data_IF_531594728775
#
_entry.id   IF_531594728775
#
_cell.length_a   1.000
_cell.length_b   1.000
_cell.length_c   1.000
_cell.angle_alpha   90.00
_cell.angle_beta   90.00
_cell.angle_gamma   90.00
#
_symmetry.space_group_name_H-M   'P 1'
#
loop_
_entity.id
_entity.type
_entity.pdbx_description
1 polymer ?
#
# COMPACT_ATOMS: atom_id res chain seq x y z
N UNK A 1 -6.93 -20.16 7.42
CA UNK A 1 -5.47 -20.63 7.53
C UNK A 1 -4.95 -20.10 8.75
N UNK A 2 -4.58 -21.48 9.30
CA UNK A 2 -3.78 -21.07 10.89
C UNK A 2 -2.45 -20.95 10.78
N UNK A 3 -1.47 -20.10 10.77
CA UNK A 3 -0.25 -20.18 11.08
C UNK A 3 0.48 -20.27 12.26
N UNK A 4 1.12 -21.78 12.70
CA UNK A 4 2.16 -21.62 13.86
C UNK A 4 3.16 -21.06 13.72
N UNK A 5 3.46 -20.19 13.99
CA UNK A 5 4.82 -19.53 13.95
C UNK A 5 5.52 -19.67 15.18
N UNK A 6 6.10 -20.59 15.03
CA UNK A 6 7.27 -20.70 16.25
C UNK A 6 8.22 -20.08 16.02
N UNK A 7 8.22 -18.89 17.54
CA UNK A 7 9.04 -18.07 17.43
C UNK A 7 9.91 -17.48 16.92
N UNK A 8 10.01 -16.53 15.56
CA UNK A 8 9.94 -16.23 14.68
C UNK A 8 11.05 -17.43 13.73
N UNK A 9 10.69 -18.16 12.98
CA UNK A 9 10.81 -19.00 11.84
C UNK A 9 12.01 -17.99 10.59
N UNK A 10 12.59 -16.99 11.18
CA UNK A 10 13.31 -16.33 10.69
C UNK A 10 15.02 -16.12 11.09
N UNK A 11 15.01 -16.96 11.86
CA UNK A 11 16.57 -17.36 12.03
C UNK A 11 16.54 -18.67 13.01
N UNK A 12 17.42 -19.41 12.57
CA UNK A 12 17.50 -20.55 12.60
C UNK A 12 17.54 -20.93 13.75
N UNK A 13 17.14 -22.45 14.71
CA UNK A 13 17.62 -23.42 15.96
C UNK A 13 18.60 -22.61 17.05
N UNK A 14 19.52 -21.53 16.62
CA UNK A 14 20.77 -21.01 17.49
C UNK A 14 20.47 -19.69 18.61
N UNK A 15 19.24 -18.81 18.62
CA UNK A 15 18.74 -18.43 19.61
C UNK A 15 17.59 -18.98 20.24
N UNK A 16 17.79 -19.78 21.38
CA UNK A 16 17.09 -20.52 22.29
C UNK A 16 16.26 -19.06 22.96
N UNK A 17 15.06 -19.04 23.07
CA UNK A 17 14.43 -18.09 24.10
C UNK A 17 15.11 -18.19 25.30
N UNK A 18 15.27 -16.50 25.99
CA UNK A 18 15.91 -16.37 27.35
C UNK A 18 15.50 -17.61 28.71
N UNK A 19 16.61 -18.55 28.86
CA UNK A 19 16.38 -19.25 29.64
C UNK A 19 15.12 -19.67 30.38
N UNK A 20 14.77 -18.80 31.31
CA UNK A 20 14.15 -18.62 32.03
C UNK A 20 12.92 -19.08 31.57
N UNK A 21 12.20 -18.71 29.91
CA UNK A 21 11.07 -18.73 29.50
C UNK A 21 11.31 -20.23 28.90
N UNK A 22 12.00 -20.63 28.42
CA UNK A 22 12.33 -22.07 27.47
C UNK A 22 12.39 -22.77 29.08
N UNK A 23 13.09 -22.79 30.42
CA UNK A 23 12.51 -23.77 31.04
C UNK A 23 10.85 -23.91 31.74
N UNK A 24 10.31 -22.29 31.42
CA UNK A 24 8.75 -22.31 32.12
C UNK A 24 8.01 -23.07 30.72
N UNK A 25 8.49 -23.13 29.36
CA UNK A 25 7.76 -23.96 28.47
C UNK A 25 7.91 -25.20 28.49
N UNK A 26 8.96 -25.38 29.09
CA UNK A 26 9.35 -27.27 29.25
C UNK A 26 8.93 -27.72 30.36
N UNK A 27 8.82 -27.20 31.15
CA UNK A 27 7.68 -27.57 32.47
C UNK A 27 6.48 -27.89 32.09
N UNK A 28 5.73 -26.95 31.07
CA UNK A 28 4.16 -26.63 31.01
C UNK A 28 4.12 -27.74 30.16
N UNK A 29 5.29 -28.79 29.20
CA UNK A 29 5.11 -29.33 28.39
C UNK A 29 5.50 -30.84 28.81
N UNK A 30 6.36 -30.97 29.40
CA UNK A 30 7.00 -32.25 29.91
C UNK A 30 6.94 -32.30 31.63
N UNK A 31 6.12 -33.16 32.22
CA UNK A 31 5.85 -33.32 33.57
C UNK A 31 7.91 -34.11 33.99
N UNK A 32 7.66 -33.64 35.69
CA UNK A 32 8.71 -33.61 36.09
C UNK A 32 9.75 -34.54 35.93
N UNK A 33 8.60 -36.41 35.10
CA UNK A 33 9.30 -37.45 34.82
C UNK A 33 10.01 -37.27 33.68
N UNK A 34 10.09 -36.69 33.08
CA UNK A 34 10.08 -36.36 31.34
C UNK A 34 9.77 -36.68 30.15
N UNK A 35 8.47 -37.32 30.76
CA UNK A 35 7.39 -37.67 30.29
C UNK A 35 6.77 -36.58 29.67
N UNK A 36 6.26 -36.72 28.07
CA UNK A 36 5.05 -35.97 27.47
C UNK A 36 3.56 -35.99 28.18
N UNK A 37 3.29 -35.01 28.41
CA UNK A 37 1.37 -34.98 29.28
C UNK A 37 1.01 -35.21 27.92
N UNK A 38 0.90 -36.57 28.55
CA UNK A 38 -0.70 -36.95 27.70
C UNK A 38 -2.19 -36.58 27.87
N UNK A 39 -2.33 -36.34 26.91
CA UNK A 39 -4.26 -35.96 26.70
C UNK A 39 -5.11 -36.66 27.53
N UNK A 40 -5.83 -36.00 28.83
CA UNK A 40 -6.75 -36.46 29.69
C UNK A 40 -7.64 -36.96 28.97
N UNK A 41 -7.98 -38.04 28.13
CA UNK A 41 -8.91 -38.89 27.94
C UNK A 41 -9.84 -39.23 29.36
N UNK A 42 -10.64 -38.34 30.00
CA UNK A 42 -11.78 -39.27 30.80
C UNK A 42 -12.15 -37.97 31.70
N UNK A 43 -13.51 -37.04 31.32
CA UNK A 43 -14.16 -35.92 31.97
C UNK A 43 -15.02 -36.74 33.46
N UNK A 44 -14.18 -36.14 34.54
CA UNK A 44 -15.79 -36.75 36.09
C UNK A 44 -16.11 -35.73 35.53
N UNK A 45 -17.93 -36.20 35.55
CA UNK A 45 -18.77 -35.45 35.70
C UNK A 45 -19.24 -34.05 36.91
N UNK A 46 -19.45 -33.10 36.67
CA UNK A 46 -19.64 -31.84 37.57
C UNK A 46 -18.04 -30.72 37.80
N UNK A 47 -17.08 -30.76 36.53
CA UNK A 47 -16.21 -29.71 36.77
C UNK A 47 -16.82 -28.81 35.82
N UNK A 48 -16.25 -27.30 36.13
CA UNK A 48 -16.63 -26.17 35.29
C UNK A 48 -16.30 -26.05 33.88
N UNK A 49 -16.83 -25.79 32.96
CA UNK A 49 -16.45 -25.65 31.89
C UNK A 49 -15.54 -24.20 31.71
N UNK A 50 -14.08 -25.15 31.72
CA UNK A 50 -12.46 -24.38 31.19
C UNK A 50 -12.59 -24.81 29.94
N UNK A 51 -12.44 -23.66 28.80
CA UNK A 51 -12.09 -23.68 27.52
C UNK A 51 -11.16 -24.99 27.44
N UNK A 52 -11.43 -25.89 26.82
CA UNK A 52 -10.47 -26.61 26.63
C UNK A 52 -9.13 -26.29 25.85
N UNK A 53 -8.19 -25.73 26.41
CA UNK A 53 -6.50 -24.96 25.64
C UNK A 53 -5.85 -25.81 25.08
N UNK A 54 -5.72 -25.47 23.67
CA UNK A 54 -5.10 -26.49 22.54
C UNK A 54 -3.89 -27.09 22.75
N UNK A 55 -3.42 -28.47 23.09
CA UNK A 55 -2.38 -29.14 23.10
C UNK A 55 -0.99 -28.22 22.40
N UNK A 56 -0.53 -27.59 23.22
CA UNK A 56 0.77 -26.76 22.90
C UNK A 56 0.34 -25.32 23.00
N UNK A 57 -0.80 -24.78 23.26
CA UNK A 57 -0.89 -23.50 23.88
C UNK A 57 -0.38 -23.27 24.90
N UNK A 58 0.86 -23.07 25.42
CA UNK A 58 1.25 -22.09 26.72
C UNK A 58 1.06 -20.56 26.91
N UNK A 59 0.28 -20.23 27.95
CA UNK A 59 -0.04 -18.71 28.12
C UNK A 59 1.65 -17.52 27.62
N UNK A 60 2.46 -18.38 27.50
CA UNK A 60 3.64 -17.60 26.82
C UNK A 60 3.69 -17.25 25.23
N UNK A 61 3.04 -18.16 24.99
CA UNK A 61 3.50 -18.88 23.51
C UNK A 61 2.18 -17.52 23.35
N UNK A 62 1.36 -18.09 23.63
CA UNK A 62 -0.26 -16.50 23.16
C UNK A 62 0.37 -15.38 23.23
N UNK A 63 0.92 -14.90 24.37
CA UNK A 63 1.34 -13.52 24.67
C UNK A 63 2.12 -13.06 23.40
N UNK A 64 3.74 -14.15 23.39
CA UNK A 64 4.66 -13.53 21.71
C UNK A 64 3.79 -13.89 21.30
N UNK A 65 2.84 -14.69 20.71
CA UNK A 65 2.11 -14.62 19.33
C UNK A 65 1.35 -13.07 18.80
N UNK A 66 0.80 -12.81 19.83
CA UNK A 66 0.68 -11.25 19.87
C UNK A 66 1.82 -9.81 19.27
N UNK A 67 2.93 -10.02 20.07
CA UNK A 67 3.90 -9.29 19.45
C UNK A 67 4.32 -9.92 18.03
N UNK A 68 4.44 -11.08 17.54
CA UNK A 68 4.67 -12.04 16.10
C UNK A 68 3.92 -11.10 15.10
N UNK A 69 2.21 -11.41 15.38
CA UNK A 69 1.54 -11.05 14.81
C UNK A 69 1.53 -9.98 14.04
N UNK A 70 1.73 -8.62 15.25
CA UNK A 70 1.99 -7.28 15.09
C UNK A 70 3.31 -7.37 14.28
N UNK A 71 4.70 -7.66 14.37
CA UNK A 71 5.67 -7.65 13.78
C UNK A 71 5.82 -7.88 12.38
N UNK A 72 5.38 -8.68 12.37
CA UNK A 72 5.16 -9.34 10.75
C UNK A 72 4.14 -8.55 10.08
N UNK A 73 3.24 -7.90 11.16
CA UNK A 73 2.02 -7.19 9.73
C UNK A 73 3.01 -5.63 9.52
N UNK A 74 3.88 -4.52 10.88
CA UNK A 74 4.27 -3.93 10.68
C UNK A 74 5.75 -4.06 9.60
N UNK A 75 6.31 -4.77 9.46
CA UNK A 75 7.23 -5.43 8.70
C UNK A 75 6.47 -5.67 7.03
N UNK A 76 5.64 -6.01 6.75
CA UNK A 76 4.94 -6.38 5.61
C UNK A 76 4.27 -4.86 5.07
N UNK A 77 3.60 -3.98 6.22
CA UNK A 77 3.35 -2.66 6.03
C UNK A 77 4.29 -1.72 5.00
N UNK A 78 5.40 -1.55 5.83
CA UNK A 78 6.80 -0.59 5.38
C UNK A 78 7.44 -1.55 4.25
N UNK A 79 7.11 -3.23 4.10
CA UNK A 79 7.64 -3.29 2.60
C UNK A 79 7.00 -2.58 1.47
N UNK A 80 5.58 -3.27 1.66
CA UNK A 80 4.79 -2.57 0.54
C UNK A 80 4.34 -1.17 0.69
N UNK A 81 4.55 -0.18 1.60
CA UNK A 81 4.78 0.66 1.77
C UNK A 81 5.77 1.90 0.79
N UNK A 82 6.46 1.04 -0.19
CA UNK A 82 7.65 1.68 -0.68
C UNK A 82 7.64 1.30 -2.53
N UNK A 83 6.70 0.41 -2.52
CA UNK A 83 6.57 -0.54 -3.59
C UNK A 83 5.52 -0.33 -4.61
N UNK A 84 5.54 0.67 -5.05
CA UNK A 84 4.38 0.89 -6.30
C UNK A 84 3.40 0.13 -6.92
N UNK A 85 4.32 -1.04 -7.18
CA UNK A 85 3.63 -1.96 -8.30
C UNK A 85 3.05 -2.75 -7.29
N UNK A 86 2.96 -2.92 -5.89
CA UNK A 86 2.07 -3.85 -4.69
C UNK A 86 0.86 -2.71 -4.66
N UNK A 87 0.89 -1.64 -4.35
CA UNK A 87 0.24 -0.85 -3.70
C UNK A 87 -0.94 -0.01 -4.61
N UNK A 88 -0.52 -0.29 -5.69
CA UNK A 88 -1.20 0.44 -7.42
C UNK A 88 -2.48 -0.04 -7.65
N UNK A 89 -4.00 0.16 -7.54
CA UNK A 89 -5.42 0.20 -7.30
C UNK A 89 -5.43 -0.18 -5.81
N UNK A 90 -4.96 -0.46 -5.15
CA UNK A 90 -5.45 -0.72 -3.55
C UNK A 90 -5.69 0.99 -2.81
N UNK A 91 -7.10 1.26 -3.44
CA UNK A 91 -7.73 2.79 -3.02
C UNK A 91 -7.43 3.60 -1.56
N UNK A 92 -6.72 2.56 -0.65
CA UNK A 92 -6.19 3.30 1.10
C UNK A 92 -4.79 3.46 1.02
N UNK A 93 -4.02 2.53 -0.24
CA UNK A 93 -2.68 2.09 -0.14
C UNK A 93 -1.83 2.88 -0.93
N UNK A 94 -2.68 3.49 -2.33
CA UNK A 94 -1.98 4.02 -3.63
C UNK A 94 -1.89 5.37 -3.40
N UNK A 95 -1.53 5.76 -2.32
CA UNK A 95 -1.09 7.65 -2.11
C UNK A 95 0.33 7.57 -3.25
N UNK A 96 0.84 7.38 -3.77
CA UNK A 96 1.65 7.67 -4.78
C UNK A 96 0.95 7.78 -6.06
N UNK A 97 -0.45 7.16 -6.55
CA UNK A 97 -1.08 7.10 -7.69
C UNK A 97 -1.28 8.84 -7.64
N UNK A 98 -1.87 8.75 -6.66
CA UNK A 98 -2.57 10.20 -6.02
C UNK A 98 -1.45 11.61 -6.69
N UNK A 99 0.17 11.19 -5.89
CA UNK A 99 0.80 12.42 -5.88
C UNK A 99 1.58 12.35 -7.34
N UNK A 100 1.81 11.18 -8.26
CA UNK A 100 1.75 11.07 -9.66
C UNK A 100 0.01 11.94 -10.62
N UNK A 101 -1.03 12.10 -10.11
CA UNK A 101 -1.91 12.28 -10.81
C UNK A 101 -1.55 14.19 -10.19
N UNK A 102 -1.56 14.76 -9.53
CA UNK A 102 -0.72 16.27 -8.86
C UNK A 102 0.35 16.59 -9.66
N UNK A 103 1.15 15.70 -9.85
CA UNK A 103 2.06 15.99 -10.61
C UNK A 103 2.48 16.54 -11.90
N UNK A 104 1.00 15.94 -13.31
CA UNK A 104 0.60 16.11 -14.03
C UNK A 104 -0.52 16.88 -14.06
N UNK A 105 -1.04 17.78 -13.35
CA UNK A 105 -2.33 18.50 -13.22
C UNK A 105 -3.23 18.24 -13.26
N UNK A 106 -3.50 16.59 -12.80
CA UNK A 106 -4.66 16.13 -12.39
C UNK A 106 -4.98 16.21 -10.96
N UNK A 107 -6.28 16.46 -10.41
CA UNK A 107 -7.09 15.75 -9.63
C UNK A 107 -7.44 14.47 -9.00
N UNK A 108 -6.76 13.68 -8.34
CA UNK A 108 -7.53 12.14 -8.07
C UNK A 108 -9.01 11.97 -7.83
N UNK A 109 -9.39 13.54 -7.53
CA UNK A 109 -10.69 13.73 -7.54
C UNK A 109 -11.94 13.65 -8.90
N UNK A 110 -10.90 14.72 -9.85
CA UNK A 110 -11.26 14.17 -10.93
C UNK A 110 -11.48 12.71 -11.81
N UNK A 111 -13.29 12.86 -12.40
CA UNK A 111 -13.30 11.21 -13.34
C UNK A 111 -13.48 11.87 -14.84
N UNK A 112 -13.67 10.83 -15.24
CA UNK A 112 -14.08 10.91 -16.99
C UNK A 112 -15.09 11.55 -17.65
N UNK A 113 -16.27 11.54 -16.52
CA UNK A 113 -17.21 12.78 -16.62
C UNK A 113 -16.41 14.23 -16.59
N UNK A 114 -15.74 14.32 -15.78
CA UNK A 114 -14.85 15.97 -15.34
C UNK A 114 -13.92 16.71 -16.43
N UNK A 115 -13.06 15.01 -16.81
CA UNK A 115 -12.13 15.55 -17.71
C UNK A 115 -12.14 15.63 -19.06
N UNK A 116 -13.23 14.47 -19.13
CA UNK A 116 -13.37 13.79 -21.02
C UNK A 116 -12.63 12.19 -21.08
N UNK A 117 -11.70 12.75 -19.94
CA UNK A 117 -10.62 11.59 -20.14
C UNK A 117 -10.30 10.55 -19.47
N UNK A 118 -9.83 9.36 -18.70
CA UNK A 118 -9.63 8.82 -17.51
C UNK A 118 -7.77 9.10 -17.40
N UNK A 119 -7.80 9.68 -16.33
CA UNK A 119 -7.18 10.56 -15.28
C UNK A 119 -6.00 9.57 -15.39
N UNK A 120 -6.17 8.11 -15.21
CA UNK A 120 -5.14 7.21 -15.24
C UNK A 120 -4.09 6.65 -15.68
N UNK A 121 -4.92 6.94 -17.04
CA UNK A 121 -4.47 6.56 -18.48
C UNK A 121 -3.64 7.83 -18.72
N UNK A 122 -3.50 8.72 -18.34
CA UNK A 122 -2.36 9.57 -18.29
C UNK A 122 -1.30 9.52 -17.72
N UNK A 123 -1.30 8.99 -16.57
CA UNK A 123 0.11 8.57 -16.19
C UNK A 123 1.08 7.92 -17.07
N UNK A 124 0.97 7.36 -18.11
CA UNK A 124 1.20 6.82 -18.92
C UNK A 124 2.37 7.51 -19.41
N UNK A 125 1.63 8.93 -19.49
CA UNK A 125 2.53 10.63 -20.54
C UNK A 125 3.51 11.08 -19.12
N UNK A 126 2.99 10.64 -18.27
CA UNK A 126 3.80 11.83 -17.31
C UNK A 126 4.92 12.16 -17.33
N UNK A 127 5.82 11.31 -17.75
CA UNK A 127 7.49 11.71 -18.46
C UNK A 127 7.51 13.28 -18.89
N UNK A 128 6.50 12.81 -19.96
CA UNK A 128 6.14 13.68 -21.15
C UNK A 128 5.23 14.97 -20.77
N UNK A 129 4.01 14.58 -20.09
CA UNK A 129 3.35 15.62 -19.23
C UNK A 129 4.38 16.93 -18.22
N UNK A 130 5.38 15.99 -17.34
CA UNK A 130 6.24 16.67 -16.44
C UNK A 130 7.22 17.98 -17.49
N UNK A 131 7.32 17.84 -18.71
CA UNK A 131 8.77 18.57 -19.61
C UNK A 131 8.14 19.41 -19.81
N UNK A 132 8.76 20.44 -19.91
CA UNK A 132 8.48 22.03 -20.38
C UNK A 132 9.97 22.21 -21.28
N UNK A 133 9.88 23.29 -22.41
CA UNK A 133 8.62 23.65 -23.20
C UNK A 133 7.93 22.08 -24.01
N UNK A 134 6.62 22.29 -23.86
CA UNK A 134 5.72 21.18 -24.52
C UNK A 134 5.50 21.39 -26.26
N UNK A 135 6.36 20.89 -27.10
CA UNK A 135 6.75 20.77 -28.40
C UNK A 135 5.72 19.91 -28.85
N UNK A 136 4.90 20.76 -30.14
CA UNK A 136 4.23 20.08 -31.24
C UNK A 136 4.08 18.63 -31.50
N UNK A 137 5.72 18.14 -31.89
CA UNK A 137 5.61 16.53 -32.35
C UNK A 137 5.45 15.96 -30.94
N UNK A 138 5.60 16.50 -29.70
CA UNK A 138 5.29 15.83 -28.49
C UNK A 138 3.63 15.39 -27.74
N UNK A 139 3.06 16.78 -28.35
CA UNK A 139 1.82 16.59 -28.00
C UNK A 139 1.51 16.01 -29.26
N UNK A 140 1.11 16.06 -30.49
CA UNK A 140 0.63 15.35 -31.49
C UNK A 140 0.81 13.65 -31.56
N UNK A 141 1.89 13.37 -30.84
CA UNK A 141 2.32 11.33 -30.40
C UNK A 141 1.45 11.43 -29.24
N UNK A 142 1.18 12.18 -28.42
CA UNK A 142 0.31 11.81 -26.80
C UNK A 142 -1.02 11.89 -27.43
N UNK A 143 -1.74 12.89 -28.31
CA UNK A 143 -3.15 11.95 -28.71
C UNK A 143 -3.21 11.33 -29.58
N UNK A 144 -2.30 11.00 -31.03
CA UNK A 144 -2.16 9.89 -32.00
C UNK A 144 -2.15 8.66 -31.18
N UNK A 145 -1.49 8.46 -29.44
CA UNK A 145 -1.26 7.02 -28.90
C UNK A 145 -2.68 6.93 -28.05
N UNK A 146 -3.59 8.81 -27.57
CA UNK A 146 -4.27 8.30 -26.66
C UNK A 146 -5.45 7.80 -27.71
N UNK A 147 -5.72 8.17 -28.70
CA UNK A 147 -7.06 7.94 -29.43
C UNK A 147 -6.47 7.80 -31.06
N UNK A 148 -6.69 6.28 -30.76
CA UNK A 148 -5.73 4.93 -31.92
C UNK A 148 -6.13 5.83 -33.79
N UNK A 149 -7.33 5.93 -33.93
CA UNK A 149 -8.13 6.17 -34.90
C UNK A 149 -8.41 7.15 -35.02
N UNK A 150 -7.67 8.52 -34.55
CA UNK A 150 -7.51 9.85 -35.09
C UNK A 150 -6.05 10.64 -35.32
N UNK A 151 -6.03 10.98 -36.92
CA UNK A 151 -5.28 11.92 -37.14
C UNK A 151 -5.08 13.02 -36.85
N UNK A 152 -3.80 13.68 -35.78
CA UNK A 152 -3.26 14.63 -35.11
C UNK A 152 -2.39 15.70 -35.97
N UNK A 153 -2.85 16.69 -36.20
CA UNK A 153 -1.96 17.65 -36.47
C UNK A 153 -1.62 18.91 -35.91
N UNK A 154 -1.13 19.78 -35.25
CA UNK A 154 -0.46 20.46 -34.43
C UNK A 154 -0.35 21.67 -35.43
N UNK A 155 -1.41 22.75 -35.73
CA UNK A 155 -0.77 24.48 -36.52
C UNK A 155 -0.22 25.09 -35.52
N UNK A 156 0.88 25.47 -35.37
CA UNK A 156 1.85 26.81 -34.47
C UNK A 156 1.15 28.05 -35.18
N UNK A 157 1.77 28.78 -34.37
CA UNK A 157 1.91 30.38 -35.23
C UNK A 157 0.61 30.73 -35.55
N UNK A 158 -0.93 30.22 -34.59
CA UNK A 158 -2.43 30.64 -35.15
C UNK A 158 -2.14 32.24 -34.27
N UNK A 159 -2.59 33.34 -35.04
CA UNK A 159 -2.88 34.74 -34.48
C UNK A 159 -4.27 34.65 -33.61
N UNK A 160 -4.05 35.52 -32.91
CA UNK A 160 -5.33 35.23 -31.53
C UNK A 160 -5.33 36.37 -31.47
N UNK A 161 -6.75 37.13 -31.51
CA UNK A 161 -6.88 38.50 -31.08
C UNK A 161 -7.57 37.76 -29.44
N UNK A 162 -6.55 38.84 -28.31
CA UNK A 162 -6.89 38.74 -27.34
C UNK A 162 -7.24 40.24 -26.96
N UNK A 163 -8.13 40.66 -26.05
CA UNK A 163 -8.88 41.73 -25.55
C UNK A 163 -8.01 42.24 -24.38
N UNK A 164 -7.41 43.28 -24.34
CA UNK A 164 -6.48 44.16 -23.27
C UNK A 164 -7.64 44.39 -22.55
N UNK A 165 -6.68 44.22 -21.04
CA UNK A 165 -7.42 44.94 -19.83
C UNK A 165 -7.30 46.56 -20.02
N UNK A 166 -8.79 46.71 -19.58
CA UNK A 166 -7.95 48.58 -19.36
C UNK A 166 -7.05 49.60 -18.77
N UNK A 167 -6.44 48.59 -17.99
CA UNK A 167 -5.29 49.13 -17.56
C UNK A 167 -3.85 49.35 -18.16
N UNK A 168 -3.81 48.54 -19.88
CA UNK A 168 -3.05 48.01 -20.57
C UNK A 168 -3.48 48.91 -21.75
N UNK A 169 -4.34 49.46 -21.74
CA UNK A 169 -4.77 50.70 -22.72
C UNK A 169 -4.16 51.85 -22.78
N UNK A 170 -3.71 52.14 -23.68
CA UNK A 170 -2.81 53.77 -23.37
C UNK A 170 -4.18 54.59 -23.38
N UNK A 171 -4.24 55.21 -22.10
CA UNK A 171 -5.15 56.70 -22.56
C UNK A 171 -4.70 57.94 -22.94
N UNK A 172 -4.73 59.17 -23.75
CA UNK A 172 -4.43 60.08 -23.71
C UNK A 172 -5.25 61.02 -23.49
N UNK A 173 -5.05 61.92 -22.16
CA UNK A 173 -5.90 63.03 -21.99
C UNK A 173 -6.81 62.36 -20.71
N UNK A 174 -7.07 63.58 -19.55
CA UNK A 174 -8.16 63.64 -18.43
C UNK A 174 -9.40 64.71 -19.04
N UNK A 175 -10.39 63.78 -19.38
CA UNK A 175 -11.37 65.15 -19.46
C UNK A 175 -11.69 65.22 -17.95
#
# INVERSE_FOLDING_TARGET
YRLEATFLGLYGVATPLPLHYAVRILRAVYRQDGSLVEEPTRRLPGEPDVPEREPGSTPTRDFLDILHHRLISLFYRSWAKYRYHVTFGMRQHDEVTDYLLWLIGCSPEWDEATLGVRPLRLLRYAGVLTQHPKSAVTLEGVLFDYWRDIRVAVESFVGRWVPLKRSDLNGIGTA
#
